data_IF_717513758339
#
_entry.id   IF_717513758339
#
_cell.length_a   1.000
_cell.length_b   1.000
_cell.length_c   1.000
_cell.angle_alpha   90.00
_cell.angle_beta   90.00
_cell.angle_gamma   90.00
#
_symmetry.space_group_name_H-M   'P 1'
#
loop_
_entity.id
_entity.type
_entity.pdbx_description
1 polymer ?
#
# COMPACT_ATOMS: atom_id res chain seq x y z
N UNK A 1 4.61 8.80 10.70
CA UNK A 1 2.89 9.07 11.81
C UNK A 1 2.22 7.62 10.66
N UNK A 2 2.25 6.46 11.19
CA UNK A 2 1.33 5.38 10.42
C UNK A 2 -0.09 5.91 10.69
N UNK A 3 -0.88 6.11 9.60
CA UNK A 3 -2.67 6.07 9.85
C UNK A 3 -2.95 4.73 8.60
N UNK A 4 -4.59 4.83 8.70
CA UNK A 4 -5.17 4.46 7.71
C UNK A 4 -5.17 4.88 6.29
N UNK A 5 -5.01 4.98 5.25
CA UNK A 5 -5.14 5.44 3.75
C UNK A 5 -6.51 5.92 3.51
N UNK A 6 -6.44 7.23 2.82
CA UNK A 6 -7.52 8.06 1.82
C UNK A 6 -7.42 7.85 0.78
N UNK A 7 -8.39 8.41 -0.04
CA UNK A 7 -8.12 8.24 -1.66
C UNK A 7 -7.70 9.22 -2.17
N UNK A 8 -7.00 10.27 -1.14
CA UNK A 8 -5.67 11.52 -1.85
C UNK A 8 -4.41 10.32 -2.14
N UNK A 9 -4.55 9.42 -1.02
CA UNK A 9 -2.78 8.63 -0.66
C UNK A 9 -2.64 7.66 -2.17
N UNK A 10 -4.33 7.22 -2.58
CA UNK A 10 -4.26 5.69 -3.89
C UNK A 10 -2.77 6.45 -4.55
N UNK A 11 -2.44 7.62 -5.54
CA UNK A 11 -1.14 7.99 -6.70
C UNK A 11 -0.14 7.73 -5.56
N UNK A 12 0.41 7.77 -4.23
CA UNK A 12 1.37 7.56 -3.72
C UNK A 12 1.85 6.16 -3.40
N UNK A 13 0.68 5.03 -3.38
CA UNK A 13 0.91 4.16 -2.92
C UNK A 13 1.10 3.21 -4.24
N UNK A 14 0.21 3.44 -4.88
CA UNK A 14 0.84 3.09 -6.67
C UNK A 14 2.05 2.81 -6.91
N UNK A 15 2.31 4.14 -6.43
CA UNK A 15 4.04 4.71 -7.03
C UNK A 15 5.01 3.79 -6.25
N UNK A 16 5.26 3.21 -4.98
CA UNK A 16 5.86 2.62 -4.04
C UNK A 16 5.32 0.99 -4.80
N UNK A 17 4.17 0.86 -4.53
CA UNK A 17 3.99 -0.99 -5.05
C UNK A 17 4.68 -0.79 -6.96
N UNK A 18 5.01 0.32 -7.79
CA UNK A 18 5.40 0.23 -8.88
C UNK A 18 6.95 0.22 -8.92
N UNK A 19 7.38 0.88 -7.93
CA UNK A 19 8.94 0.85 -7.60
C UNK A 19 9.35 -0.76 -7.34
N UNK A 20 8.81 -1.60 -6.43
CA UNK A 20 8.78 -3.54 -5.78
C UNK A 20 8.14 -3.77 -7.03
N UNK A 21 7.80 -3.77 -7.94
CA UNK A 21 7.35 -4.76 -9.19
C UNK A 21 8.14 -4.62 -10.13
N UNK A 22 8.58 -3.59 -10.75
CA UNK A 22 9.52 -3.60 -11.49
C UNK A 22 10.77 -5.00 -11.70
N UNK A 23 10.63 -5.13 -9.98
CA UNK A 23 11.86 -6.18 -10.04
C UNK A 23 11.52 -7.21 -9.51
N UNK A 24 10.21 -7.62 -9.34
CA UNK A 24 9.52 -8.43 -9.04
C UNK A 24 9.15 -8.95 -7.76
N UNK A 25 9.71 -8.05 -6.87
CA UNK A 25 9.39 -8.56 -5.57
C UNK A 25 8.02 -8.04 -5.04
N UNK A 26 7.20 -7.13 -5.84
CA UNK A 26 5.63 -7.47 -5.05
C UNK A 26 5.12 -7.59 -6.69
N UNK A 27 3.83 -7.99 -6.59
CA UNK A 27 2.98 -7.74 -7.68
C UNK A 27 1.91 -6.68 -7.76
N UNK A 28 1.94 -6.54 -8.88
CA UNK A 28 1.40 -4.93 -9.16
C UNK A 28 0.20 -4.92 -9.04
N UNK A 29 -0.39 -3.34 -8.69
CA UNK A 29 -1.81 -2.87 -8.90
C UNK A 29 -2.16 -2.02 -9.15
N UNK A 30 -3.05 -1.72 -10.28
CA UNK A 30 -4.12 -0.41 -10.53
C UNK A 30 -4.43 0.52 -9.45
N UNK A 31 -4.24 1.61 -10.33
CA UNK A 31 -5.08 2.88 -9.16
C UNK A 31 -6.10 2.73 -9.00
N UNK A 32 -7.00 1.87 -9.93
CA UNK A 32 -8.78 1.46 -9.50
C UNK A 32 -8.66 0.16 -8.01
N UNK A 33 -7.53 -0.41 -8.42
CA UNK A 33 -7.98 -2.13 -7.24
C UNK A 33 -7.27 -0.96 -6.04
N UNK A 34 -6.80 -0.05 -6.04
CA UNK A 34 -6.26 0.75 -5.01
C UNK A 34 -7.04 1.61 -4.55
N UNK A 35 -7.84 2.35 -4.75
CA UNK A 35 -8.77 2.88 -4.72
C UNK A 35 -10.31 2.72 -4.28
N UNK A 36 -10.61 1.11 -4.88
CA UNK A 36 -11.45 0.57 -4.41
C UNK A 36 -11.09 -0.66 -3.55
N UNK A 37 -10.01 -0.39 -2.71
CA UNK A 37 -9.53 -1.19 -1.79
C UNK A 37 -8.90 -0.01 -0.38
N UNK A 38 -9.09 0.86 -0.90
CA UNK A 38 -8.36 1.88 0.12
C UNK A 38 -8.00 1.64 1.51
N UNK A 39 -9.17 1.21 1.76
CA UNK A 39 -9.62 1.32 3.72
C UNK A 39 -8.84 0.13 4.23
N UNK A 40 -8.22 -0.62 3.35
CA UNK A 40 -7.58 -1.73 3.49
C UNK A 40 -5.78 -1.82 3.83
N UNK A 41 -5.57 -0.07 3.74
CA UNK A 41 -4.01 0.31 2.76
C UNK A 41 -3.69 0.67 4.46
N UNK A 42 -2.65 0.89 4.98
CA UNK A 42 -2.44 1.40 6.25
C UNK A 42 -1.28 2.37 5.31
N UNK A 43 -0.84 3.32 5.70
CA UNK A 43 0.61 4.45 5.12
C UNK A 43 1.23 4.56 6.74
N UNK A 44 2.71 5.24 6.13
CA UNK A 44 3.64 5.72 6.94
C UNK A 44 3.88 7.21 6.66
N UNK A 45 3.67 7.98 7.16
CA UNK A 45 3.42 9.41 6.42
C UNK A 45 4.88 10.03 7.37
N UNK A 46 5.85 10.60 6.62
CA UNK A 46 7.09 11.44 7.31
C UNK A 46 6.91 13.08 6.26
N UNK A 47 7.07 13.74 7.25
CA UNK A 47 7.18 15.62 6.58
C UNK A 47 6.46 15.69 5.71
N UNK A 48 5.16 15.31 5.20
CA UNK A 48 3.96 15.29 4.27
C UNK A 48 4.16 14.04 3.44
N UNK A 49 4.71 13.44 3.25
CA UNK A 49 5.28 12.35 2.13
C UNK A 49 5.28 11.09 2.55
N UNK A 50 4.22 10.05 1.66
CA UNK A 50 4.28 8.51 2.33
C UNK A 50 5.37 7.95 1.92
N UNK A 51 6.20 7.76 3.23
CA UNK A 51 7.23 6.81 2.84
C UNK A 51 7.05 5.53 2.98
N UNK A 52 5.84 5.18 3.62
CA UNK A 52 5.67 3.24 3.38
C UNK A 52 4.30 2.82 3.49
N UNK A 53 3.86 1.87 3.21
CA UNK A 53 2.40 0.95 2.41
C UNK A 53 2.53 -0.16 2.71
N UNK A 54 1.59 -0.60 3.39
CA UNK A 54 0.90 -2.28 3.64
C UNK A 54 -0.51 -2.43 3.16
N UNK A 55 -1.30 -2.92 3.21
CA UNK A 55 -2.26 -3.38 3.05
C UNK A 55 -3.05 -4.56 3.64
N UNK A 56 -3.67 -4.85 4.32
CA UNK A 56 -4.22 -6.33 5.35
C UNK A 56 -5.65 -6.45 4.38
N UNK A 57 -5.41 -8.12 3.87
CA UNK A 57 -6.47 -8.35 3.10
C UNK A 57 -7.00 -9.87 4.61
N UNK A 58 -8.03 -9.53 5.02
CA UNK A 58 -8.74 -10.58 5.43
C UNK A 58 -9.70 -12.00 4.74
N UNK A 59 -8.88 -12.52 5.54
CA UNK A 59 -9.66 -14.13 4.63
C UNK A 59 -10.73 -15.07 5.32
N UNK A 60 -10.76 -16.51 4.76
CA UNK A 60 -11.45 -16.93 5.52
C UNK A 60 -11.05 -17.43 7.42
N UNK A 61 -11.35 -17.83 8.09
CA UNK A 61 -11.59 -18.78 9.18
C UNK A 61 -10.27 -18.21 9.78
N UNK A 62 -10.34 -16.21 10.11
CA UNK A 62 -9.80 -15.70 11.20
C UNK A 62 -8.34 -15.70 10.45
N UNK A 63 -7.99 -15.88 9.66
CA UNK A 63 -6.45 -14.89 8.49
C UNK A 63 -6.63 -13.95 8.32
N UNK A 64 -5.79 -13.45 8.21
CA UNK A 64 -5.24 -11.96 7.93
C UNK A 64 -3.75 -12.16 6.78
N UNK A 65 -3.57 -11.72 5.48
CA UNK A 65 -2.76 -11.57 5.45
C UNK A 65 -2.24 -9.96 5.02
N UNK A 66 -1.04 -10.58 5.11
CA UNK A 66 0.01 -8.86 4.94
C UNK A 66 0.39 -8.43 4.01
N UNK A 67 -0.07 -7.61 2.66
CA UNK A 67 -0.07 -7.55 1.38
C UNK A 67 0.71 -6.07 1.00
N UNK A 68 1.34 -6.26 -0.27
CA UNK A 68 1.51 -5.05 -0.52
C UNK A 68 2.46 -4.37 0.31
N UNK A 69 3.39 -4.88 1.35
CA UNK A 69 4.55 -4.20 2.42
C UNK A 69 5.63 -3.46 1.97
N UNK A 70 5.90 -2.27 1.53
CA UNK A 70 7.16 -1.36 1.24
C UNK A 70 7.32 -0.37 1.63
N UNK A 71 8.61 0.12 1.77
CA UNK A 71 9.11 1.25 2.04
C UNK A 71 9.87 2.50 1.13
N UNK A 72 9.92 3.66 1.33
CA UNK A 72 10.16 4.46 0.33
C UNK A 72 12.18 3.06 0.22
N UNK A 73 12.52 3.41 -0.79
CA UNK A 73 13.99 2.74 -0.65
C UNK A 73 15.35 4.66 -0.60
N UNK A 74 14.85 5.32 -0.84
CA UNK A 74 15.69 6.75 -0.47
C UNK A 74 15.75 7.32 1.15
#
# INVERSE_FOLDING_TARGET
MIRKATPSDAAAIQNLIRVYAEDGKMLFRTLAEIRQHIRSFLVSEKDGEIVGICSLKYGWDQLVEIRSLGVDPR
#
